data_IF_732753746795
#
_entry.id   IF_732753746795
#
_cell.length_a   1.000
_cell.length_b   1.000
_cell.length_c   1.000
_cell.angle_alpha   90.00
_cell.angle_beta   90.00
_cell.angle_gamma   90.00
#
_symmetry.space_group_name_H-M   'P 1'
#
loop_
_entity.id
_entity.type
_entity.pdbx_description
1 polymer ?
#
# COMPACT_ATOMS: atom_id res chain seq x y z
N UNK A 1 43.90 -0.91 2.00
CA UNK A 1 42.51 -1.22 1.19
C UNK A 1 41.16 -1.36 2.34
N UNK A 2 40.91 0.25 2.70
CA UNK A 2 39.98 -0.19 3.98
C UNK A 2 38.77 -0.05 3.86
N UNK A 3 38.06 -1.53 3.95
CA UNK A 3 37.12 -2.00 4.86
C UNK A 3 36.78 -0.77 6.39
N UNK A 4 36.23 -0.17 6.00
CA UNK A 4 35.74 0.86 7.10
C UNK A 4 34.89 0.56 8.17
N UNK A 5 35.64 -0.36 9.07
CA UNK A 5 35.15 -0.82 9.89
C UNK A 5 33.75 0.07 10.78
N UNK A 6 32.93 -0.54 10.36
CA UNK A 6 31.46 0.39 10.71
C UNK A 6 30.92 0.50 11.94
N UNK A 7 32.04 1.26 12.91
CA UNK A 7 31.68 1.32 14.70
C UNK A 7 30.75 2.34 14.45
N UNK A 8 29.33 2.04 14.49
CA UNK A 8 28.02 2.76 15.35
C UNK A 8 27.39 3.34 14.53
N UNK A 9 27.04 2.45 13.20
CA UNK A 9 26.11 2.67 12.32
C UNK A 9 24.92 3.36 13.49
N UNK A 10 24.55 2.83 14.80
CA UNK A 10 23.42 2.73 15.38
C UNK A 10 23.28 3.96 15.69
N UNK A 11 24.60 4.84 16.38
CA UNK A 11 24.17 6.29 16.91
C UNK A 11 24.36 7.23 15.12
N UNK A 12 24.83 6.66 14.47
CA UNK A 12 24.91 7.85 12.77
C UNK A 12 23.55 7.92 12.54
N UNK A 13 22.89 6.75 12.36
CA UNK A 13 21.30 6.60 11.97
C UNK A 13 20.46 7.55 12.55
N UNK A 14 20.91 7.27 14.13
CA UNK A 14 19.75 7.69 15.30
C UNK A 14 20.05 9.74 15.17
N UNK A 15 21.13 10.24 14.72
CA UNK A 15 21.02 11.72 14.82
C UNK A 15 20.90 12.11 13.69
N UNK A 16 20.96 11.30 12.34
CA UNK A 16 20.39 11.85 10.87
C UNK A 16 19.12 12.10 10.99
N UNK A 17 18.49 13.37 10.99
CA UNK A 17 16.91 13.32 10.45
C UNK A 17 16.38 12.87 9.11
N UNK A 18 15.90 12.43 8.74
CA UNK A 18 15.88 11.76 7.52
C UNK A 18 14.38 12.02 6.67
N UNK A 19 14.08 12.80 6.09
CA UNK A 19 13.01 12.69 5.31
C UNK A 19 12.10 12.03 5.44
N UNK A 20 10.38 12.38 5.87
CA UNK A 20 9.61 11.25 5.65
C UNK A 20 9.79 11.38 4.14
N UNK A 21 8.83 9.79 3.94
CA UNK A 21 8.74 9.35 2.92
C UNK A 21 7.56 10.40 2.23
N UNK A 22 7.56 10.96 0.91
CA UNK A 22 7.12 12.03 0.21
C UNK A 22 5.98 11.00 -0.55
N UNK A 23 4.28 11.42 -0.66
CA UNK A 23 3.63 10.78 -1.18
C UNK A 23 2.93 11.88 -2.44
N UNK A 24 2.72 11.30 -3.58
CA UNK A 24 2.48 11.55 -4.47
C UNK A 24 1.02 11.61 -4.30
N UNK A 25 0.29 10.25 -3.70
CA UNK A 25 -1.15 10.81 -2.97
C UNK A 25 -0.79 10.10 -1.88
N UNK A 26 -1.55 10.60 -0.38
CA UNK A 26 -1.61 10.49 0.69
C UNK A 26 -1.97 9.01 0.63
N UNK A 27 -1.59 8.31 1.78
CA UNK A 27 -1.04 6.79 2.05
C UNK A 27 -1.44 5.90 1.00
N UNK A 28 -1.23 6.37 -0.34
CA UNK A 28 -1.67 5.26 -1.64
C UNK A 28 -0.52 5.33 -2.10
N UNK A 29 -0.23 6.60 -2.66
CA UNK A 29 1.13 6.12 -3.88
C UNK A 29 2.23 7.17 -3.33
N UNK A 30 3.33 6.66 -2.30
CA UNK A 30 4.52 7.30 -2.45
C UNK A 30 5.53 7.66 -3.94
N UNK A 31 6.70 8.46 -3.26
CA UNK A 31 7.20 7.99 -4.46
C UNK A 31 8.68 6.74 -4.44
N UNK A 32 9.02 6.45 -5.67
CA UNK A 32 9.33 5.54 -6.00
C UNK A 32 9.33 4.52 -7.10
N UNK A 33 9.27 3.43 -6.99
CA UNK A 33 8.73 2.54 -8.35
C UNK A 33 7.29 1.64 -8.07
N UNK A 34 6.00 1.80 -8.71
CA UNK A 34 5.46 0.87 -8.41
C UNK A 34 4.49 -0.01 -9.61
N UNK A 35 3.97 -0.45 -9.14
CA UNK A 35 3.52 -1.64 -10.45
C UNK A 35 1.59 -1.82 -9.93
N UNK A 36 1.18 -1.68 -11.64
CA UNK A 36 -0.40 -1.54 -11.14
C UNK A 36 -1.06 -2.85 -12.35
N UNK A 37 -1.05 -4.12 -11.37
CA UNK A 37 -1.64 -5.01 -12.42
C UNK A 37 -2.95 -5.61 -12.39
N UNK A 38 -3.40 -6.22 -13.36
CA UNK A 38 -4.73 -6.42 -14.06
C UNK A 38 -4.69 -7.37 -15.21
N UNK A 39 -5.81 -7.75 -15.30
CA UNK A 39 -6.41 -8.35 -16.49
C UNK A 39 -6.55 -7.34 -17.58
N UNK A 40 -6.30 -7.96 -19.15
CA UNK A 40 -6.60 -6.95 -20.30
C UNK A 40 -7.72 -6.62 -20.08
N UNK A 41 -8.34 -4.99 -20.45
CA UNK A 41 -9.57 -4.18 -20.94
C UNK A 41 -9.89 -4.38 -19.49
N UNK A 42 -9.50 -4.38 -18.32
CA UNK A 42 -10.40 -3.99 -16.94
C UNK A 42 -10.38 -2.56 -16.70
N UNK A 43 -9.89 -1.91 -17.59
CA UNK A 43 -9.69 -0.20 -17.34
C UNK A 43 -8.57 0.20 -16.77
N UNK A 44 -7.82 -0.58 -16.35
CA UNK A 44 -6.16 0.30 -16.24
C UNK A 44 -5.73 1.39 -16.67
N UNK A 45 -6.09 1.52 -18.17
CA UNK A 45 -5.49 2.90 -18.77
C UNK A 45 -6.40 3.74 -18.41
N UNK A 46 -7.61 3.61 -18.00
CA UNK A 46 -9.00 4.80 -17.71
C UNK A 46 -8.33 5.04 -16.30
N UNK A 47 -7.76 4.02 -14.95
CA UNK A 47 -7.45 4.36 -13.99
C UNK A 47 -6.24 5.18 -14.06
N UNK A 48 -5.19 4.79 -15.11
CA UNK A 48 -4.06 5.69 -15.24
C UNK A 48 -3.80 6.97 -15.92
N UNK A 49 -5.03 7.59 -16.52
CA UNK A 49 -5.13 8.56 -17.12
C UNK A 49 -5.87 9.80 -16.35
N UNK A 50 -6.95 8.99 -15.44
CA UNK A 50 -7.41 9.94 -14.61
C UNK A 50 -6.26 10.22 -13.35
N UNK A 51 -5.92 9.48 -12.77
CA UNK A 51 -4.92 9.85 -11.91
C UNK A 51 -3.70 10.59 -12.49
N UNK A 52 -3.36 10.52 -13.50
CA UNK A 52 -2.40 11.50 -13.88
C UNK A 52 -3.21 12.81 -14.04
N UNK A 53 -4.17 13.31 -14.64
CA UNK A 53 -5.04 14.58 -14.35
C UNK A 53 -5.63 15.48 -13.18
N UNK A 54 -5.87 14.01 -12.89
CA UNK A 54 -6.31 14.50 -11.11
C UNK A 54 -4.33 14.84 -10.09
N UNK A 55 -3.89 14.47 -10.47
CA UNK A 55 -2.88 14.48 -9.67
C UNK A 55 -1.95 15.98 -10.51
N UNK A 56 -2.31 16.48 -11.67
CA UNK A 56 -1.67 17.55 -12.16
C UNK A 56 -2.80 18.22 -11.60
N UNK A 57 -3.81 18.31 -11.52
CA UNK A 57 -4.59 19.18 -11.53
C UNK A 57 -4.40 20.03 -9.76
N UNK A 58 -4.02 18.79 -8.90
CA UNK A 58 -3.76 18.53 -7.46
C UNK A 58 -4.95 18.34 -6.53
N UNK A 59 -6.14 17.67 -7.62
CA UNK A 59 -7.58 17.45 -7.21
C UNK A 59 -7.24 16.74 -6.02
N UNK A 60 -8.35 16.13 -5.20
CA UNK A 60 -7.79 14.50 -3.89
C UNK A 60 -8.74 13.97 -5.03
N UNK A 61 -7.39 12.54 -5.22
CA UNK A 61 -7.64 11.25 -5.49
C UNK A 61 -8.69 10.02 -4.14
N UNK A 62 -9.61 10.39 -4.34
CA UNK A 62 -10.65 9.25 -3.77
C UNK A 62 -10.54 10.02 -2.24
N UNK A 63 -10.52 11.31 -2.10
CA UNK A 63 -10.44 11.68 -0.96
C UNK A 63 -9.12 11.97 -0.25
N UNK A 64 -8.09 11.61 -0.70
CA UNK A 64 -6.66 11.29 -0.44
C UNK A 64 -6.19 12.34 -1.20
N UNK A 65 -5.47 13.80 0.00
CA UNK A 65 -4.31 14.39 -0.65
C UNK A 65 -3.44 13.99 -1.19
N UNK A 66 -3.19 15.01 -2.67
CA UNK A 66 -2.34 14.91 -3.91
C UNK A 66 -1.01 15.70 -3.56
N UNK A 67 0.03 15.46 -3.69
CA UNK A 67 1.50 16.50 -4.39
C UNK A 67 0.92 16.77 -6.06
N UNK A 68 0.52 18.24 -5.89
CA UNK A 68 0.47 18.64 -7.50
C UNK A 68 1.85 19.23 -7.64
N UNK A 69 1.57 18.40 -9.32
CA UNK A 69 2.96 18.52 -10.01
C UNK A 69 2.84 18.56 -11.48
N UNK A 70 3.75 18.61 -12.38
CA UNK A 70 3.94 18.45 -13.81
C UNK A 70 3.38 16.22 -13.59
N UNK A 71 2.72 15.39 -14.64
CA UNK A 71 3.09 14.31 -14.56
C UNK A 71 3.18 13.84 -16.17
N UNK A 72 3.92 12.78 -16.29
CA UNK A 72 3.77 12.04 -17.87
C UNK A 72 3.37 10.98 -17.58
N UNK A 73 2.56 10.46 -18.99
CA UNK A 73 2.12 9.31 -19.22
C UNK A 73 2.21 8.95 -20.75
N UNK A 74 3.25 7.78 -20.63
CA UNK A 74 3.96 7.25 -21.98
C UNK A 74 2.54 5.96 -22.17
N UNK A 75 1.51 6.17 -23.21
CA UNK A 75 0.55 5.66 -23.23
C UNK A 75 0.91 4.48 -24.32
N UNK A 76 1.85 3.69 -24.65
CA UNK A 76 2.19 2.97 -25.58
C UNK A 76 1.81 2.15 -26.08
N UNK A 77 0.35 1.43 -25.52
CA UNK A 77 -0.22 0.35 -26.74
C UNK A 77 -1.40 1.37 -27.15
N UNK A 78 -1.37 2.77 -26.93
CA UNK A 78 -2.74 3.44 -27.46
C UNK A 78 -2.57 4.71 -28.53
N UNK A 79 -3.37 5.18 -29.85
CA UNK A 79 -3.03 6.03 -30.48
C UNK A 79 -3.39 6.94 -29.94
N UNK A 80 -2.89 8.59 -30.28
CA UNK A 80 -3.22 10.11 -30.11
C UNK A 80 -4.46 10.33 -29.72
N UNK A 81 -5.44 9.61 -30.75
CA UNK A 81 -6.71 9.98 -30.77
C UNK A 81 -7.54 9.26 -30.20
N UNK A 82 -7.38 7.97 -29.48
CA UNK A 82 -7.66 7.38 -28.24
C UNK A 82 -7.72 7.98 -26.91
N UNK A 83 -6.36 8.62 -26.75
CA UNK A 83 -6.08 9.23 -25.55
C UNK A 83 -7.11 10.38 -25.54
N UNK A 84 -7.12 11.30 -26.60
CA UNK A 84 -7.48 12.56 -26.64
C UNK A 84 -8.87 12.16 -26.79
N UNK A 85 -9.98 10.88 -27.22
CA UNK A 85 -11.21 10.60 -26.45
C UNK A 85 -11.45 10.44 -25.30
N UNK A 86 -10.73 9.90 -24.72
CA UNK A 86 -10.53 9.32 -23.60
C UNK A 86 -10.75 10.82 -22.13
N UNK A 87 -9.55 11.25 -22.98
CA UNK A 87 -9.45 12.44 -21.86
C UNK A 87 -10.94 13.42 -21.62
N UNK A 88 -11.34 13.61 -23.22
CA UNK A 88 -12.75 14.51 -23.00
C UNK A 88 -13.86 14.05 -22.26
N UNK A 89 -13.68 12.60 -22.27
CA UNK A 89 -14.59 12.24 -21.32
C UNK A 89 -14.19 12.15 -19.95
N UNK A 90 -13.19 12.38 -19.28
CA UNK A 90 -12.77 12.37 -18.41
C UNK A 90 -13.06 14.08 -17.85
N UNK A 91 -12.53 14.76 -18.71
CA UNK A 91 -12.22 16.16 -18.26
C UNK A 91 -12.59 16.80 -19.49
N UNK A 92 -13.38 18.37 -18.95
CA UNK A 92 -12.91 18.95 -20.15
C UNK A 92 -12.17 19.81 -19.73
N UNK A 93 -11.55 20.16 -19.21
CA UNK A 93 -10.04 21.13 -18.78
C UNK A 93 -9.16 20.72 -18.14
N UNK A 94 -7.93 19.83 -19.13
CA UNK A 94 -7.06 19.29 -19.01
C UNK A 94 -5.66 20.18 -18.72
N UNK A 95 -4.84 20.38 -17.41
CA UNK A 95 -4.19 20.93 -16.94
C UNK A 95 -2.70 20.91 -18.24
N UNK A 96 -2.09 21.94 -18.85
CA UNK A 96 -1.11 22.50 -19.58
C UNK A 96 0.14 21.17 -19.10
N UNK A 97 0.03 20.97 -17.48
CA UNK A 97 1.03 20.13 -17.04
C UNK A 97 0.59 18.36 -16.89
N UNK A 98 -0.11 18.13 -17.48
CA UNK A 98 0.03 16.50 -18.09
C UNK A 98 0.22 16.64 -19.52
N UNK A 99 1.35 15.79 -19.47
CA UNK A 99 1.97 15.22 -20.47
C UNK A 99 1.77 13.68 -21.22
N UNK A 100 1.66 13.82 -22.50
CA UNK A 100 1.42 12.23 -23.12
C UNK A 100 2.37 12.00 -24.46
N UNK A 101 2.96 10.69 -24.38
CA UNK A 101 3.62 9.97 -26.13
C UNK A 101 3.02 8.88 -25.73
N UNK A 102 2.95 8.34 -27.24
CA UNK A 102 2.62 7.51 -27.75
C UNK A 102 3.81 7.02 -27.91
N UNK A 103 5.00 7.22 -28.10
CA UNK A 103 6.14 6.64 -28.63
C UNK A 103 7.20 6.69 -27.83
N UNK A 104 8.14 5.82 -27.15
CA UNK A 104 9.12 5.91 -26.88
C UNK A 104 10.53 4.82 -27.00
N UNK A 105 11.47 5.32 -27.23
CA UNK A 105 12.67 4.45 -26.75
C UNK A 105 12.34 2.73 -26.18
N UNK A 106 12.89 1.65 -25.94
CA UNK A 106 13.15 1.00 -24.84
C UNK A 106 14.31 0.73 -23.78
N UNK A 107 13.83 -0.03 -22.67
CA UNK A 107 14.93 0.37 -21.41
C UNK A 107 16.56 -0.19 -22.29
N UNK A 108 17.56 0.25 -21.74
CA UNK A 108 18.97 0.44 -22.38
C UNK A 108 19.23 0.62 -23.98
N UNK A 109 18.04 1.43 -24.50
CA UNK A 109 18.53 2.05 -25.94
C UNK A 109 17.92 3.10 -26.25
N UNK A 110 18.08 4.17 -25.10
CA UNK A 110 17.16 5.45 -24.84
C UNK A 110 16.19 5.63 -24.11
N UNK A 111 15.62 5.12 -23.58
CA UNK A 111 14.22 5.72 -22.88
C UNK A 111 14.56 6.39 -21.24
N UNK A 112 15.84 5.65 -21.18
CA UNK A 112 16.58 6.50 -19.74
C UNK A 112 16.94 8.03 -20.14
N UNK A 113 17.80 8.14 -20.89
CA UNK A 113 17.84 9.68 -21.64
C UNK A 113 16.78 10.18 -21.85
N UNK A 114 15.57 9.53 -22.05
CA UNK A 114 14.37 10.36 -22.85
C UNK A 114 13.74 10.65 -21.60
N UNK A 115 13.55 10.18 -20.43
CA UNK A 115 12.98 10.01 -19.16
C UNK A 115 13.99 11.09 -18.33
N UNK A 116 15.17 10.58 -18.40
CA UNK A 116 15.74 12.11 -17.53
C UNK A 116 15.74 13.55 -18.39
N UNK A 117 15.81 13.59 -19.94
CA UNK A 117 15.69 14.98 -20.64
C UNK A 117 14.49 15.56 -20.28
N UNK A 118 13.19 14.73 -20.14
CA UNK A 118 11.75 15.15 -19.48
C UNK A 118 12.04 16.03 -18.08
N UNK A 119 12.65 15.02 -17.30
CA UNK A 119 12.84 15.46 -15.91
C UNK A 119 13.59 16.88 -15.55
N UNK A 120 14.72 16.91 -16.52
CA UNK A 120 15.35 18.05 -16.27
C UNK A 120 14.55 19.70 -17.02
N UNK A 121 14.02 19.09 -18.10
CA UNK A 121 12.27 20.51 -18.72
C UNK A 121 11.91 20.33 -17.48
N UNK A 122 11.01 19.66 -16.43
CA UNK A 122 10.18 19.53 -15.80
C UNK A 122 10.43 19.24 -15.04
N UNK A 123 11.25 20.25 -14.00
CA UNK A 123 11.97 19.79 -12.57
C UNK A 123 10.45 19.74 -11.26
N UNK A 124 9.47 20.15 -11.92
CA UNK A 124 8.42 20.06 -10.95
C UNK A 124 6.89 18.75 -11.29
N UNK A 125 8.33 17.75 -12.03
CA UNK A 125 7.24 16.53 -12.16
C UNK A 125 7.25 15.54 -10.87
N UNK A 126 6.05 14.99 -10.65
CA UNK A 126 5.54 14.22 -9.56
C UNK A 126 5.76 12.49 -10.03
N UNK A 127 4.70 12.60 -11.10
CA UNK A 127 4.28 11.26 -11.40
C UNK A 127 4.38 11.16 -12.71
N UNK A 128 5.16 9.96 -13.00
CA UNK A 128 5.18 9.50 -14.48
C UNK A 128 4.83 7.86 -14.58
N UNK A 129 3.56 7.97 -15.57
CA UNK A 129 2.86 6.46 -15.71
C UNK A 129 3.53 5.40 -17.24
N UNK A 130 3.94 4.38 -17.02
CA UNK A 130 4.41 3.50 -18.13
C UNK A 130 3.39 2.29 -18.36
N UNK A 131 2.50 2.68 -19.89
CA UNK A 131 1.27 1.76 -20.41
C UNK A 131 1.75 1.11 -21.39
N UNK A 132 2.47 0.00 -21.66
CA UNK A 132 2.59 -1.24 -20.68
C UNK A 132 4.47 -1.39 -20.31
N UNK A 133 4.76 -1.89 -19.01
CA UNK A 133 6.29 -2.28 -18.99
C UNK A 133 6.52 -3.18 -19.82
N UNK A 134 5.51 -4.14 -20.95
CA UNK A 134 6.30 -5.02 -21.73
C UNK A 134 6.57 -4.26 -22.71
N UNK A 135 6.06 -2.80 -23.54
CA UNK A 135 6.50 -2.19 -24.50
C UNK A 135 7.75 -1.70 -24.50
N UNK A 136 7.74 -0.82 -23.12
CA UNK A 136 9.51 -0.67 -23.10
C UNK A 136 10.86 -1.54 -23.01
N UNK A 137 10.16 -3.09 -23.15
CA UNK A 137 10.93 -3.96 -23.07
C UNK A 137 11.37 -4.23 -24.37
N UNK A 138 12.49 -4.66 -25.10
CA UNK A 138 13.30 -4.73 -26.69
C UNK A 138 12.37 -6.01 -26.90
N UNK A 139 12.21 -6.64 -28.60
CA UNK A 139 12.24 -7.65 -28.69
C UNK A 139 13.13 -8.37 -28.61
N UNK A 140 12.63 -9.64 -28.33
CA UNK A 140 14.29 -11.10 -28.00
C UNK A 140 14.23 -10.70 -26.31
N UNK A 141 13.60 -10.43 -25.48
CA UNK A 141 13.80 -10.46 -24.42
C UNK A 141 13.36 -11.62 -23.59
N UNK A 142 14.22 -12.19 -23.25
CA UNK A 142 14.24 -13.56 -22.23
C UNK A 142 13.79 -13.04 -20.63
N UNK A 143 12.41 -13.40 -20.55
CA UNK A 143 12.10 -13.40 -18.97
C UNK A 143 12.80 -13.96 -17.88
N UNK A 144 14.03 -13.49 -17.75
CA UNK A 144 14.75 -13.96 -16.51
C UNK A 144 14.61 -13.40 -15.76
N UNK A 145 14.66 -13.67 -14.30
CA UNK A 145 14.43 -12.94 -13.02
C UNK A 145 15.93 -11.32 -12.76
N UNK A 146 17.02 -12.26 -13.98
CA UNK A 146 17.66 -11.01 -14.13
C UNK A 146 17.71 -9.93 -14.35
N UNK A 147 17.22 -10.25 -15.74
CA UNK A 147 16.73 -9.17 -16.78
C UNK A 147 15.61 -8.30 -15.88
N UNK A 148 15.06 -8.93 -15.80
CA UNK A 148 13.58 -8.01 -14.64
C UNK A 148 14.03 -7.14 -13.57
N UNK A 149 14.93 -7.91 -13.01
CA UNK A 149 15.13 -7.07 -11.70
C UNK A 149 16.45 -6.22 -12.38
N UNK A 150 17.00 -6.44 -13.26
CA UNK A 150 18.01 -5.33 -13.74
C UNK A 150 17.29 -3.83 -14.46
N UNK A 151 16.29 -3.84 -15.34
CA UNK A 151 15.66 -2.93 -15.65
C UNK A 151 14.64 -2.63 -14.60
N UNK A 152 14.25 -3.04 -13.95
CA UNK A 152 13.12 -2.44 -12.38
C UNK A 152 14.27 -1.82 -11.55
N UNK A 153 15.40 -1.96 -11.78
CA UNK A 153 16.54 -1.19 -11.08
C UNK A 153 16.97 0.16 -11.54
N UNK A 154 16.82 -0.05 -13.03
CA UNK A 154 17.24 1.20 -13.93
C UNK A 154 15.79 2.41 -13.30
N UNK A 155 14.45 2.02 -13.76
CA UNK A 155 13.57 2.66 -13.30
C UNK A 155 13.94 3.09 -11.99
N UNK A 156 13.64 2.40 -11.26
CA UNK A 156 13.68 2.56 -9.64
C UNK A 156 14.64 3.53 -9.21
N UNK A 157 16.25 3.35 -10.13
CA UNK A 157 17.00 4.90 -9.35
C UNK A 157 16.66 6.04 -9.76
N UNK A 158 15.79 6.34 -11.50
CA UNK A 158 15.30 7.59 -11.79
C UNK A 158 14.33 7.94 -10.96
N UNK A 159 13.37 6.90 -10.56
CA UNK A 159 12.44 7.62 -9.49
C UNK A 159 13.16 7.93 -8.30
N UNK A 160 14.08 7.31 -7.13
CA UNK A 160 14.43 7.47 -6.60
C UNK A 160 15.61 8.90 -6.43
N UNK A 161 16.26 9.24 -7.36
CA UNK A 161 17.25 10.31 -7.89
C UNK A 161 16.31 11.70 -7.84
N UNK A 162 15.23 11.75 -8.81
CA UNK A 162 13.96 12.47 -8.96
C UNK A 162 13.34 13.05 -7.72
N UNK A 163 13.26 12.01 -7.05
CA UNK A 163 11.75 12.16 -5.83
C UNK A 163 10.56 11.89 -6.35
N UNK A 164 10.29 11.00 -7.15
CA UNK A 164 8.97 10.70 -8.06
C UNK A 164 8.59 9.73 -7.83
N UNK A 165 7.10 9.48 -8.44
CA UNK A 165 6.26 7.90 -8.26
C UNK A 165 6.68 7.60 -9.62
N UNK A 166 7.05 6.55 -10.29
CA UNK A 166 6.80 5.81 -11.85
C UNK A 166 5.77 4.65 -11.16
N UNK A 167 4.62 4.63 -12.03
CA UNK A 167 3.87 3.60 -12.19
C UNK A 167 4.01 3.12 -13.51
N UNK A 168 4.24 1.59 -13.32
CA UNK A 168 4.17 0.75 -14.69
C UNK A 168 2.99 -0.08 -14.53
N UNK A 169 2.24 -0.14 -15.41
CA UNK A 169 1.13 -1.04 -15.94
C UNK A 169 1.53 -2.21 -16.39
N UNK A 170 0.76 -3.04 -15.77
CA UNK A 170 1.53 -4.63 -16.37
C UNK A 170 0.10 -5.11 -16.07
N UNK A 171 0.22 -6.73 -16.86
CA UNK A 171 -0.70 -7.80 -16.68
C UNK A 171 -0.49 -8.97 -15.61
N UNK A 172 -1.91 -9.72 -15.00
CA UNK A 172 -2.15 -10.79 -14.52
C UNK A 172 -2.15 -11.84 -15.66
N UNK A 173 -1.49 -12.80 -14.89
CA UNK A 173 -1.90 -14.16 -15.04
C UNK A 173 -3.07 -14.40 -15.08
N UNK A 174 -3.54 -15.40 -16.26
CA UNK A 174 -4.81 -15.79 -16.15
C UNK A 174 -4.91 -16.96 -14.73
N UNK A 175 -4.03 -17.73 -14.18
CA UNK A 175 -4.08 -18.58 -13.31
C UNK A 175 -5.16 -18.04 -11.85
N UNK A 176 -5.25 -18.81 -11.64
CA UNK A 176 -6.35 -18.52 -10.04
C UNK A 176 -5.00 -18.97 -9.14
N UNK A 177 -4.89 -18.19 -7.90
CA UNK A 177 -4.15 -18.19 -6.63
C UNK A 177 -4.88 -17.34 -5.63
N UNK A 178 -4.42 -17.94 -4.56
CA UNK A 178 -5.17 -17.41 -3.28
C UNK A 178 -4.79 -16.34 -3.17
N UNK A 179 -3.38 -15.72 -3.27
CA UNK A 179 -3.01 -14.50 -3.22
C UNK A 179 -3.44 -13.84 -4.45
N UNK A 180 -3.39 -12.84 -4.71
CA UNK A 180 -3.92 -12.35 -5.87
C UNK A 180 -2.20 -11.33 -6.54
N UNK A 181 -1.20 -10.82 -5.65
CA UNK A 181 0.25 -10.83 -6.22
C UNK A 181 0.83 -11.74 -6.71
N UNK A 182 0.57 -13.08 -6.58
CA UNK A 182 1.23 -13.95 -6.38
C UNK A 182 0.71 -13.63 -8.44
N UNK A 183 -0.38 -14.07 -8.74
CA UNK A 183 -0.42 -13.30 -10.48
C UNK A 183 0.09 -12.58 -11.39
N UNK A 184 0.79 -11.39 -10.50
CA UNK A 184 1.43 -10.35 -11.64
C UNK A 184 2.21 -11.52 -12.40
N UNK A 185 2.11 -11.00 -13.63
CA UNK A 185 3.15 -11.89 -14.64
C UNK A 185 4.08 -11.57 -14.76
N UNK A 186 5.02 -12.59 -15.06
CA UNK A 186 6.66 -12.40 -15.43
C UNK A 186 7.01 -13.35 -13.85
N UNK A 187 8.59 -12.65 -13.61
CA UNK A 187 9.29 -13.85 -12.56
C UNK A 187 9.26 -12.55 -11.08
N UNK A 188 9.50 -13.39 -10.09
CA UNK A 188 9.14 -12.29 -8.52
C UNK A 188 9.90 -11.55 -8.17
N UNK A 189 10.95 -11.58 -9.68
CA UNK A 189 12.22 -9.97 -9.61
C UNK A 189 11.19 -9.45 -9.63
N UNK A 190 10.36 -8.94 -10.56
CA UNK A 190 9.06 -7.70 -10.56
C UNK A 190 8.52 -7.61 -9.59
N UNK A 191 8.09 -8.57 -8.46
CA UNK A 191 7.42 -7.80 -7.24
C UNK A 191 8.42 -7.18 -6.14
N UNK A 192 9.35 -8.03 -6.23
CA UNK A 192 10.43 -7.73 -5.19
C UNK A 192 11.03 -6.32 -5.60
N UNK A 193 11.74 -6.10 -6.67
CA UNK A 193 11.97 -4.65 -7.44
C UNK A 193 11.19 -3.47 -7.25
N UNK A 194 10.14 -3.68 -7.15
CA UNK A 194 8.93 -2.51 -6.85
C UNK A 194 9.20 -1.83 -5.30
N UNK A 195 8.83 -1.00 -5.19
CA UNK A 195 8.40 -0.70 -3.71
C UNK A 195 6.46 -0.52 -3.52
N UNK A 196 5.82 -0.84 -4.27
CA UNK A 196 4.13 -0.97 -3.71
C UNK A 196 4.05 -1.81 -5.62
N UNK A 197 2.98 -2.55 -5.01
CA UNK A 197 2.43 -3.16 -6.08
C UNK A 197 0.79 -3.02 -5.70
N UNK A 198 -0.19 -2.67 -6.52
CA UNK A 198 -1.67 -2.26 -6.93
C UNK A 198 -2.36 -3.53 -7.94
N UNK A 199 -3.00 -3.99 -7.33
CA UNK A 199 -3.80 -5.22 -8.42
C UNK A 199 -5.33 -4.97 -8.46
N UNK A 200 -5.67 -4.90 -10.01
CA UNK A 200 -6.80 -4.28 -10.13
C UNK A 200 -7.80 -5.34 -10.49
N UNK A 201 -8.59 -5.87 -10.01
CA UNK A 201 -9.30 -7.04 -10.13
C UNK A 201 -11.24 -6.79 -10.43
N UNK A 202 -11.38 -7.00 -11.03
CA UNK A 202 -12.98 -7.31 -11.51
C UNK A 202 -14.16 -8.03 -10.92
N UNK A 203 -14.54 -8.21 -10.46
CA UNK A 203 -15.79 -8.88 -9.34
C UNK A 203 -16.21 -9.75 -10.31
N UNK A 204 -17.10 -9.36 -11.45
CA UNK A 204 -17.47 -10.07 -12.08
C UNK A 204 -17.05 -9.20 -13.97
N UNK A 205 -16.56 -9.80 -14.74
CA UNK A 205 -16.42 -9.26 -16.41
C UNK A 205 -17.43 -8.46 -16.57
N UNK A 206 -16.88 -6.91 -16.92
CA UNK A 206 -17.82 -6.26 -17.39
C UNK A 206 -18.86 -5.59 -16.44
N UNK A 207 -18.69 -5.81 -14.97
CA UNK A 207 -19.56 -4.96 -13.59
C UNK A 207 -19.48 -3.70 -13.32
N UNK A 208 -18.42 -3.52 -14.02
CA UNK A 208 -17.79 -2.08 -13.81
C UNK A 208 -17.24 -2.04 -11.93
N UNK A 209 -17.05 -2.70 -11.60
CA UNK A 209 -17.06 -2.63 -10.67
C UNK A 209 -15.69 -3.99 -10.02
N UNK A 210 -14.68 -3.15 -9.25
CA UNK A 210 -13.68 -3.81 -8.96
C UNK A 210 -13.39 -3.98 -7.72
N UNK A 211 -12.21 -4.43 -7.47
CA UNK A 211 -10.94 -4.37 -6.44
C UNK A 211 -9.58 -3.57 -6.29
N UNK A 212 -9.15 -2.63 -5.59
CA UNK A 212 -7.93 -2.30 -5.94
C UNK A 212 -7.51 -3.19 -4.88
N UNK A 213 -6.46 -3.62 -4.70
CA UNK A 213 -5.56 -4.00 -3.65
C UNK A 213 -4.34 -3.52 -3.81
N UNK A 214 -3.79 -3.11 -2.62
CA UNK A 214 -2.50 -2.83 -2.58
C UNK A 214 -1.88 -3.04 -1.25
N UNK A 215 0.04 -3.34 -1.53
CA UNK A 215 0.85 -3.57 -0.59
C UNK A 215 1.67 -2.57 -0.83
N UNK A 216 2.89 -2.25 -0.06
CA UNK A 216 4.15 -1.87 -0.77
C UNK A 216 5.17 -2.33 0.67
N UNK A 217 6.44 -1.35 0.75
CA UNK A 217 7.31 -1.03 1.75
C UNK A 217 7.18 0.23 2.80
N UNK A 218 6.12 1.41 2.01
CA UNK A 218 5.47 2.20 2.96
C UNK A 218 4.22 2.26 2.74
N UNK A 219 3.25 1.33 2.24
CA UNK A 219 1.65 1.66 2.75
C UNK A 219 1.89 0.11 3.20
N UNK A 220 0.35 0.36 4.04
CA UNK A 220 0.30 -1.07 4.88
C UNK A 220 -0.73 -1.70 3.68
N UNK A 221 -1.26 -2.83 3.45
CA UNK A 221 -1.84 -3.73 3.27
C UNK A 221 -3.63 -3.14 2.68
N UNK A 222 -3.88 -2.91 1.96
CA UNK A 222 -5.62 -2.11 1.66
C UNK A 222 -6.12 -2.74 0.82
N UNK A 223 -6.90 -2.76 0.95
CA UNK A 223 -8.51 -2.93 -0.23
C UNK A 223 -9.27 -1.58 -0.30
N UNK A 224 -9.27 -1.18 -1.96
CA UNK A 224 -10.39 -0.50 -1.96
C UNK A 224 -11.43 -0.96 -3.15
N UNK A 225 -12.58 -0.96 -2.81
CA UNK A 225 -14.15 -1.10 -3.38
C UNK A 225 -14.16 -0.48 -4.38
N UNK A 226 -13.83 -0.30 -6.07
CA UNK A 226 -14.29 0.82 -7.12
C UNK A 226 -15.39 0.38 -7.47
N UNK A 227 -16.28 1.68 -8.36
CA UNK A 227 -16.92 1.35 -9.16
C UNK A 227 -16.86 2.57 -10.33
N UNK A 228 -16.74 1.93 -11.77
CA UNK A 228 -16.31 3.03 -12.65
C UNK A 228 -18.06 3.48 -13.44
N UNK A 229 -18.00 5.10 -13.27
CA UNK A 229 -19.19 5.65 -13.70
C UNK A 229 -19.27 5.55 -14.85
N UNK A 230 -20.58 6.49 -15.28
CA UNK A 230 -20.43 6.76 -17.33
C UNK A 230 -19.23 7.21 -17.66
N UNK A 231 -18.56 8.28 -17.10
CA UNK A 231 -17.17 9.02 -17.39
C UNK A 231 -16.00 7.78 -17.69
N UNK A 232 -16.44 6.34 -17.22
CA UNK A 232 -15.14 5.24 -17.31
C UNK A 232 -14.02 5.80 -15.84
N UNK A 233 -14.66 6.64 -15.48
CA UNK A 233 -13.29 6.86 -14.08
C UNK A 233 -13.62 6.36 -12.94
N UNK A 234 -12.88 5.68 -11.80
CA UNK A 234 -12.91 4.49 -11.05
C UNK A 234 -13.19 5.85 -9.35
N UNK A 235 -14.66 5.26 -9.08
CA UNK A 235 -15.00 6.00 -7.98
C UNK A 235 -15.03 5.38 -6.89
N UNK A 236 -14.62 5.35 -5.73
CA UNK A 236 -13.98 4.71 -4.26
C UNK A 236 -15.52 4.47 -3.67
N UNK A 237 -16.26 3.32 -3.67
CA UNK A 237 -16.95 2.42 -2.59
C UNK A 237 -17.07 2.71 -1.22
N UNK A 238 -15.53 1.87 -1.02
CA UNK A 238 -15.55 1.59 -0.02
C UNK A 238 -13.87 1.33 0.36
N UNK A 239 -13.25 1.68 1.37
CA UNK A 239 -11.87 1.32 1.70
C UNK A 239 -11.64 0.25 3.09
N UNK A 240 -11.13 -0.67 2.77
CA UNK A 240 -10.76 -1.39 4.29
C UNK A 240 -9.74 -1.14 5.23
N UNK A 241 -9.49 -0.10 5.22
CA UNK A 241 -9.33 0.95 6.01
C UNK A 241 -10.11 1.41 6.99
N UNK A 242 -10.73 2.73 6.52
CA UNK A 242 -12.22 3.41 7.18
C UNK A 242 -13.17 2.40 7.63
N UNK A 243 -13.11 1.39 7.11
CA UNK A 243 -13.95 0.69 7.43
C UNK A 243 -13.55 -0.35 8.70
N UNK A 244 -12.07 -0.66 8.76
CA UNK A 244 -11.82 -1.31 10.27
C UNK A 244 -11.32 0.34 11.46
N UNK A 245 -11.19 1.31 10.93
CA UNK A 245 -11.27 2.70 11.98
C UNK A 245 -12.86 2.77 12.21
N UNK A 246 -13.86 2.68 11.18
CA UNK A 246 -15.10 2.78 12.03
C UNK A 246 -15.76 1.64 12.96
N UNK A 247 -15.40 0.11 12.23
CA UNK A 247 -15.09 -1.26 13.51
C UNK A 247 -14.67 -0.86 14.57
N UNK A 248 -13.39 -0.33 14.82
CA UNK A 248 -12.47 0.09 16.00
C UNK A 248 -13.46 0.81 16.89
N UNK A 249 -13.98 1.77 16.20
CA UNK A 249 -14.86 2.79 17.07
C UNK A 249 -15.94 1.98 17.27
N UNK A 250 -16.51 1.07 16.92
CA UNK A 250 -18.14 0.04 17.28
C UNK A 250 -17.13 -0.52 18.19
N UNK A 251 -16.31 -1.46 18.40
CA UNK A 251 -15.36 -1.91 19.20
C UNK A 251 -15.69 -1.84 20.66
N UNK A 252 -15.27 -0.32 20.72
CA UNK A 252 -14.91 0.65 22.02
C UNK A 252 -16.24 0.26 22.35
N UNK A 253 -17.58 0.78 21.77
CA UNK A 253 -18.76 1.16 22.15
C UNK A 253 -19.44 -0.14 22.88
N UNK A 254 -19.04 -1.47 21.82
CA UNK A 254 -19.34 -2.81 22.30
C UNK A 254 -18.66 -3.17 23.45
N UNK A 255 -17.55 -2.86 23.48
CA UNK A 255 -16.62 -3.92 24.83
C UNK A 255 -17.12 -2.45 26.10
N UNK A 256 -17.36 -1.44 25.92
CA UNK A 256 -17.82 -0.80 27.10
C UNK A 256 -18.94 -1.11 27.66
N UNK A 257 -20.26 -1.35 26.69
CA UNK A 257 -21.03 -1.88 27.17
C UNK A 257 -21.03 -3.23 27.75
N UNK A 258 -19.97 -4.47 27.02
CA UNK A 258 -19.83 -5.70 27.67
C UNK A 258 -19.50 -5.26 29.25
N UNK A 259 -18.53 -4.74 29.25
CA UNK A 259 -17.80 -4.20 30.38
C UNK A 259 -18.52 -3.04 31.50
N UNK A 260 -19.66 -2.84 31.24
CA UNK A 260 -20.48 -2.02 31.74
C UNK A 260 -20.68 -2.29 33.63
N UNK A 261 -21.44 -3.88 33.13
CA UNK A 261 -21.46 -4.28 34.98
C UNK A 261 -20.47 -5.31 34.97
N UNK A 262 -19.84 -5.46 34.44
CA UNK A 262 -18.22 -6.76 34.72
C UNK A 262 -17.14 -5.64 35.13
N UNK A 263 -16.13 -5.94 35.71
CA UNK A 263 -15.09 -5.61 36.51
C UNK A 263 -14.14 -6.57 35.39
N UNK A 264 -13.98 -7.60 34.75
CA UNK A 264 -12.75 -8.44 34.27
C UNK A 264 -13.84 -9.21 33.22
N UNK A 265 -12.91 -9.87 32.10
CA UNK A 265 -12.74 -10.65 30.95
C UNK A 265 -12.05 -11.17 30.59
N UNK A 266 -12.16 -12.23 30.42
CA UNK A 266 -10.88 -13.15 30.49
C UNK A 266 -11.46 -14.85 29.45
N UNK A 267 -11.37 -14.65 28.15
CA UNK A 267 -11.88 -15.34 27.51
C UNK A 267 -10.83 -15.31 25.94
N UNK A 268 -11.14 -16.34 24.94
CA UNK A 268 -11.06 -16.55 23.49
C UNK A 268 -11.57 -15.44 22.54
N UNK A 269 -10.79 -15.11 21.40
CA UNK A 269 -11.72 -14.20 20.19
C UNK A 269 -13.06 -14.80 20.47
N UNK A 270 -12.86 -16.19 19.77
CA UNK A 270 -14.22 -16.78 19.53
C UNK A 270 -15.76 -16.42 20.47
N UNK A 271 -14.66 -16.09 22.00
CA UNK A 271 -15.67 -16.23 23.41
C UNK A 271 -16.18 -14.82 23.45
N UNK A 272 -15.09 -13.87 22.95
CA UNK A 272 -15.71 -12.37 23.17
C UNK A 272 -16.42 -11.88 21.68
N UNK A 273 -16.30 -12.43 20.63
CA UNK A 273 -16.94 -11.71 19.30
C UNK A 273 -18.42 -12.66 19.29
N UNK A 274 -18.52 -13.77 19.91
CA UNK A 274 -19.95 -14.15 20.23
C UNK A 274 -20.82 -13.57 21.10
N UNK A 275 -20.13 -12.69 22.46
CA UNK A 275 -20.61 -12.30 23.43
C UNK A 275 -21.29 -10.79 22.78
N UNK A 276 -20.11 -10.03 22.32
CA UNK A 276 -20.18 -8.72 21.42
C UNK A 276 -20.82 -8.16 20.21
N UNK A 277 -20.94 -9.82 19.21
CA UNK A 277 -21.78 -9.14 18.20
C UNK A 277 -22.80 -10.91 17.90
N UNK A 278 -23.27 -11.49 18.59
CA UNK A 278 -24.02 -12.47 18.46
C UNK A 278 -24.44 -13.48 17.15
N UNK A 279 -24.96 -11.73 16.33
CA UNK A 279 -26.22 -12.05 15.05
C UNK A 279 -24.81 -12.02 13.53
N UNK A 280 -23.69 -11.56 14.44
CA UNK A 280 -22.75 -11.45 13.27
C UNK A 280 -22.75 -9.95 12.08
N UNK A 281 -24.00 -8.89 12.66
CA UNK A 281 -24.59 -8.16 12.11
C UNK A 281 -23.13 -6.91 12.05
N UNK A 282 -22.63 -6.80 13.17
CA UNK A 282 -21.19 -5.56 13.02
C UNK A 282 -19.95 -6.23 12.36
N UNK A 283 -20.37 -7.74 12.19
CA UNK A 283 -18.71 -7.81 11.11
C UNK A 283 -17.61 -8.20 11.99
N UNK A 284 -17.95 -7.75 13.49
CA UNK A 284 -16.73 -8.40 14.42
C UNK A 284 -16.62 -10.49 14.62
N UNK A 285 -15.89 -10.51 13.60
CA UNK A 285 -14.95 -11.83 13.45
C UNK A 285 -14.26 -12.29 14.66
N UNK A 286 -13.89 -13.08 15.05
CA UNK A 286 -13.18 -14.02 15.98
C UNK A 286 -11.56 -13.66 15.21
N UNK A 287 -11.20 -13.53 13.93
CA UNK A 287 -9.87 -13.44 13.80
C UNK A 287 -9.84 -11.86 13.41
N UNK A 288 -10.64 -10.94 13.54
CA UNK A 288 -10.90 -9.65 13.26
C UNK A 288 -10.82 -9.06 14.60
N UNK A 289 -11.55 -9.52 16.23
CA UNK A 289 -11.81 -9.07 17.29
C UNK A 289 -10.37 -8.49 18.17
N UNK A 290 -9.11 -9.11 17.87
CA UNK A 290 -8.17 -8.96 18.61
C UNK A 290 -7.16 -8.24 17.94
N UNK A 291 -7.40 -7.92 16.89
CA UNK A 291 -6.53 -7.10 15.75
C UNK A 291 -7.17 -5.35 15.70
N UNK A 292 -8.59 -5.45 16.39
CA UNK A 292 -9.48 -4.41 16.52
C UNK A 292 -8.91 -3.89 17.69
N UNK A 293 -9.05 -4.41 19.17
CA UNK A 293 -8.77 -4.39 20.44
C UNK A 293 -7.38 -3.82 20.32
N UNK A 294 -6.30 -4.03 19.77
CA UNK A 294 -4.79 -3.89 19.83
C UNK A 294 -4.96 -3.03 18.95
N UNK A 295 -5.59 -2.55 18.26
CA UNK A 295 -5.63 -0.94 17.28
C UNK A 295 -6.83 0.29 18.09
N UNK A 296 -7.46 -0.76 19.25
CA UNK A 296 -8.37 0.64 19.79
C UNK A 296 -7.82 0.74 21.86
N UNK A 297 -6.43 0.23 22.01
CA UNK A 297 -6.00 0.13 23.34
C UNK A 297 -6.44 1.61 23.52
N UNK A 298 -5.76 2.53 23.77
CA UNK A 298 -5.35 3.65 23.77
C UNK A 298 -6.71 4.43 23.53
N UNK A 299 -7.75 4.27 23.06
CA UNK A 299 -9.58 4.57 23.48
C UNK A 299 -10.03 4.23 24.27
N UNK A 300 -9.63 2.65 24.82
CA UNK A 300 -10.12 1.54 25.91
C UNK A 300 -9.67 1.60 26.60
N UNK A 301 -8.24 2.43 27.03
CA UNK A 301 -7.56 2.89 27.95
C UNK A 301 -8.91 4.14 28.50
N UNK A 302 -8.90 5.25 27.88
CA UNK A 302 -9.25 6.53 28.00
C UNK A 302 -11.02 6.31 28.50
N UNK A 303 -11.53 5.24 27.95
CA UNK A 303 -12.85 5.02 29.24
C UNK A 303 -12.49 4.34 30.34
N UNK A 304 -11.55 4.20 31.03
CA UNK A 304 -11.16 3.30 31.86
C UNK A 304 -11.33 1.71 31.58
N UNK A 305 -11.01 1.21 30.52
CA UNK A 305 -10.87 -0.50 30.25
C UNK A 305 -9.06 -0.49 29.70
N UNK A 306 -8.43 -1.77 30.42
CA UNK A 306 -7.36 -1.80 29.86
C UNK A 306 -7.53 -3.38 29.35
N UNK A 307 -6.67 -3.54 28.09
CA UNK A 307 -6.80 -4.87 27.29
C UNK A 307 -5.74 -5.82 26.70
N UNK A 308 -5.25 -6.19 26.85
CA UNK A 308 -4.25 -7.39 26.95
C UNK A 308 -4.69 -8.36 26.00
N UNK A 309 -3.63 -8.86 24.99
CA UNK A 309 -3.86 -9.37 24.12
C UNK A 309 -2.63 -10.43 24.21
N UNK A 310 -3.04 -11.79 24.89
CA UNK A 310 -1.60 -12.59 25.15
C UNK A 310 -2.19 -14.02 24.31
N UNK A 311 -0.74 -15.29 24.25
CA UNK A 311 -0.68 -16.43 23.96
C UNK A 311 -0.79 -17.03 25.63
N UNK A 312 -1.67 -18.01 25.83
CA UNK A 312 -1.68 -18.82 27.15
C UNK A 312 -2.01 -20.31 26.38
N UNK A 313 -0.80 -21.74 26.88
CA UNK A 313 -1.18 -23.22 26.17
C UNK A 313 -1.67 -22.67 24.60
N UNK A 314 -0.84 -22.51 24.14
CA UNK A 314 -1.27 -22.18 22.35
C UNK A 314 -2.17 -21.37 22.13
N UNK A 315 -2.94 -21.26 22.77
CA UNK A 315 -4.46 -20.21 22.51
C UNK A 315 -3.95 -19.13 23.06
N UNK A 316 -4.96 -18.27 22.25
CA UNK A 316 -4.90 -16.78 22.07
C UNK A 316 -5.84 -16.25 23.25
N UNK A 317 -5.38 -15.76 24.00
CA UNK A 317 -6.70 -14.95 25.22
C UNK A 317 -6.52 -13.52 25.18
N UNK A 318 -7.56 -13.38 25.67
CA UNK A 318 -7.88 -11.57 25.45
C UNK A 318 -8.68 -11.18 27.18
N UNK A 319 -7.51 -10.14 27.60
CA UNK A 319 -8.00 -9.65 28.61
C UNK A 319 -8.67 -8.43 28.75
N UNK A 320 -9.88 -8.17 29.56
CA UNK A 320 -9.96 -6.84 29.63
C UNK A 320 -10.30 -6.84 31.27
N UNK A 321 -9.89 -5.62 31.79
CA UNK A 321 -10.04 -5.31 32.85
C UNK A 321 -10.72 -3.80 33.38
N UNK A 322 -11.49 -3.58 33.65
CA UNK A 322 -12.21 -1.86 34.35
C UNK A 322 -11.30 -1.61 34.97
N UNK A 323 -10.86 -0.13 35.31
CA UNK A 323 -9.87 0.56 36.28
C UNK A 323 -10.95 0.61 37.48
N UNK A 324 -11.11 0.33 38.49
CA UNK A 324 -11.85 0.70 39.46
C UNK A 324 -11.74 2.03 39.59
N UNK A 325 -12.74 2.61 39.87
CA UNK A 325 -13.02 4.52 40.16
C UNK A 325 -12.56 4.54 41.48
N UNK A 326 -11.27 4.62 41.91
CA UNK A 326 -11.10 5.59 43.21
C UNK A 326 -9.48 6.17 42.65
N UNK A 327 -9.92 7.53 43.30
CA UNK A 327 -9.25 8.21 43.40
C UNK A 327 -8.34 9.32 42.09
N UNK A 328 -8.66 9.85 41.80
CA UNK A 328 -7.94 11.59 41.23
C UNK A 328 -6.85 11.76 41.77
N UNK A 329 -5.87 11.39 42.00
CA UNK A 329 -4.45 11.82 42.41
C UNK A 329 -3.42 10.71 41.27
N UNK A 330 -2.29 11.31 40.62
CA UNK A 330 -1.35 10.19 40.82
C UNK A 330 -1.20 9.63 39.19
N UNK A 331 -0.25 10.10 38.64
CA UNK A 331 0.18 10.15 37.64
C UNK A 331 0.92 8.44 37.43
N UNK A 332 0.53 7.23 36.86
CA UNK A 332 1.44 5.62 37.18
C UNK A 332 2.95 6.28 36.15
N UNK A 333 3.76 6.40 37.06
CA UNK A 333 5.48 6.26 36.89
C UNK A 333 5.31 4.83 35.82
N UNK A 334 5.66 4.90 34.65
CA UNK A 334 5.81 3.55 33.60
C UNK A 334 6.97 3.30 33.81
N UNK A 335 7.18 1.97 35.00
CA UNK A 335 8.27 1.17 34.83
C UNK A 335 8.74 0.61 33.78
N UNK A 336 10.03 0.82 33.68
CA UNK A 336 10.77 -0.09 32.19
C UNK A 336 10.40 -1.55 32.44
N UNK A 337 10.13 -1.78 31.27
CA UNK A 337 9.88 -3.24 30.80
C UNK A 337 11.11 -3.51 30.41
N UNK A 338 12.08 -4.27 31.28
CA UNK A 338 13.20 -5.12 30.71
C UNK A 338 13.11 -5.87 28.92
N UNK A 339 14.49 -5.40 28.39
CA UNK A 339 13.99 -5.99 26.87
C UNK A 339 14.46 -7.69 27.42
N UNK A 340 13.47 -8.44 27.11
CA UNK A 340 13.12 -10.37 26.35
C UNK A 340 14.69 -9.87 25.56
N UNK A 341 15.55 -10.76 26.34
CA UNK A 341 17.20 -11.40 25.57
C UNK A 341 16.74 -12.21 24.91
N UNK A 342 16.47 -12.26 23.76
CA UNK A 342 16.76 -13.14 22.52
C UNK A 342 17.77 -14.10 22.00
N UNK A 343 17.59 -15.33 23.11
CA UNK A 343 18.77 -16.43 22.83
C UNK A 343 19.04 -16.91 21.50
N UNK A 344 20.08 -16.26 20.85
CA UNK A 344 20.40 -16.91 19.08
C UNK A 344 21.25 -18.23 19.84
N UNK A 345 20.99 -19.10 19.37
CA UNK A 345 21.71 -20.46 19.47
C UNK A 345 22.20 -20.67 18.03
N UNK A 346 23.51 -21.09 17.57
CA UNK A 346 24.66 -21.29 16.97
C UNK A 346 24.62 -22.15 16.60
N UNK A 347 23.98 -22.65 15.61
CA UNK A 347 24.15 -24.57 14.62
C UNK A 347 25.72 -24.09 14.23
N UNK A 348 26.64 -25.04 14.72
CA UNK A 348 28.18 -25.04 14.05
C UNK A 348 27.94 -25.76 13.14
N UNK A 349 28.39 -25.27 12.40
CA UNK A 349 29.08 -26.44 10.80
C UNK A 349 29.88 -27.58 11.02
N UNK A 350 29.52 -28.97 11.06
CA UNK A 350 30.14 -30.02 11.40
C UNK A 350 30.78 -29.88 10.06
N UNK A 351 32.17 -29.61 9.65
CA UNK A 351 33.07 -29.94 8.68
C UNK A 351 33.28 -31.99 9.48
N UNK A 352 32.97 -32.51 7.99
CA UNK A 352 33.78 -34.04 7.70
C UNK A 352 34.67 -33.83 6.97
N UNK A 353 35.93 -34.09 6.86
CA UNK A 353 37.14 -34.72 6.34
C UNK A 353 36.70 -35.16 4.66
#
# INVERSE_FOLDING_TARGET
RDVERSRGLGDVYKRQAYEPVSFVVDDLLPQGLHLLAGAPKIGKSWLALWLAVTVAKGDPVWGMGVKQGTTLYLCLEDSTLRIQNRLFEITEDAPASVHFTTNSDTLGKGLEEQLCAFLAEHPDTVLVIIDTLQMIRGTGYDNTYANDYRDLSVLKRIADAHGIAILLIHHLRKELADDVFSRISGTTAISGAVDSSFTLVEDKRGSGKAKLSCIGRDIEYRELTLERNAENVWELVSDSRTQLELLGGRIVILLSELMRDRAEFIGTPTELSAQIDPAGSEGITPKKVSRLILQSVAALSKIGISAVVRRSNGKRLIELRRAESDDAQGVPVVAPVDPVAVSYTHLRAHETS
#
